data_IF_208499521968
#
_entry.id   IF_208499521968
#
_cell.length_a   1.000
_cell.length_b   1.000
_cell.length_c   1.000
_cell.angle_alpha   90.00
_cell.angle_beta   90.00
_cell.angle_gamma   90.00
#
_symmetry.space_group_name_H-M   'P 1'
#
loop_
_entity.id
_entity.type
_entity.pdbx_description
1 polymer ?
#
# COMPACT_ATOMS: atom_id res chain seq x y z
N UNK A 1 -8.22 16.47 9.70
CA UNK A 1 -7.24 16.67 11.00
C UNK A 1 -6.36 17.89 10.31
N UNK A 2 -5.26 18.53 11.06
CA UNK A 2 -4.24 19.59 10.66
C UNK A 2 -3.31 19.40 11.74
N UNK A 3 -2.63 17.81 11.46
CA UNK A 3 -1.69 17.19 12.52
C UNK A 3 0.19 18.03 12.57
N UNK A 4 0.72 18.71 13.34
CA UNK A 4 1.43 19.42 13.42
C UNK A 4 3.25 18.68 12.58
N UNK A 5 2.83 18.15 11.92
CA UNK A 5 3.79 17.42 11.59
C UNK A 5 4.37 17.91 9.48
N UNK A 6 5.28 17.12 8.73
CA UNK A 6 5.37 17.32 7.88
C UNK A 6 4.57 17.26 6.68
N UNK A 7 4.15 17.74 6.00
CA UNK A 7 3.12 17.93 4.81
C UNK A 7 3.42 17.05 3.55
N UNK A 8 4.45 16.48 3.55
CA UNK A 8 5.02 16.09 2.29
C UNK A 8 5.03 14.03 2.55
N UNK A 9 4.43 14.03 1.52
CA UNK A 9 4.49 12.36 1.06
C UNK A 9 5.75 12.13 1.46
N UNK A 10 6.72 12.14 2.09
CA UNK A 10 8.16 12.06 2.21
C UNK A 10 8.11 10.39 3.18
N UNK A 11 7.51 10.00 3.76
CA UNK A 11 7.08 9.29 5.00
C UNK A 11 7.41 7.48 4.33
N UNK A 12 7.05 7.70 2.99
CA UNK A 12 6.53 6.10 2.47
C UNK A 12 8.33 5.94 1.95
N UNK A 13 8.66 6.85 1.99
CA UNK A 13 10.09 6.95 0.64
C UNK A 13 10.87 6.59 1.60
N UNK A 14 10.71 7.68 2.52
CA UNK A 14 12.06 7.27 3.74
C UNK A 14 11.85 6.20 4.50
N UNK A 15 10.81 6.08 4.53
CA UNK A 15 10.44 4.48 5.39
C UNK A 15 11.14 3.12 4.26
N UNK A 16 10.96 3.32 3.58
CA UNK A 16 11.30 1.69 2.28
C UNK A 16 12.88 2.00 2.16
N UNK A 17 13.10 3.20 2.34
CA UNK A 17 14.85 3.44 1.85
C UNK A 17 15.69 2.55 2.97
N UNK A 18 15.12 3.18 4.22
CA UNK A 18 15.35 2.82 5.60
C UNK A 18 14.88 1.18 5.64
N UNK A 19 14.27 0.38 5.16
CA UNK A 19 13.89 -0.97 5.51
C UNK A 19 14.60 -1.86 4.54
N UNK A 20 15.15 -1.04 3.51
CA UNK A 20 15.64 -1.72 2.50
C UNK A 20 16.95 -1.58 3.04
N UNK A 21 17.73 -0.52 3.22
CA UNK A 21 19.09 -0.59 3.88
C UNK A 21 19.06 -1.10 5.03
N UNK A 22 18.54 -1.75 5.95
CA UNK A 22 18.33 -2.94 6.90
C UNK A 22 18.33 -3.95 6.32
N UNK A 23 17.75 -4.50 5.64
CA UNK A 23 17.23 -5.74 5.43
C UNK A 23 18.46 -6.33 4.21
N UNK A 24 19.41 -5.73 3.90
CA UNK A 24 20.12 -6.07 3.08
C UNK A 24 21.55 -5.97 3.72
N UNK A 25 21.63 -5.24 5.21
CA UNK A 25 22.95 -5.47 6.63
C UNK A 25 22.39 -6.86 6.42
N UNK A 26 20.67 -7.09 7.54
CA UNK A 26 20.89 -8.60 7.95
C UNK A 26 20.51 -9.47 7.11
N UNK A 27 20.45 -9.66 5.88
CA UNK A 27 20.28 -10.76 5.16
C UNK A 27 21.66 -10.74 4.65
N UNK A 28 22.33 -10.36 4.47
CA UNK A 28 23.92 -10.39 4.29
C UNK A 28 24.46 -11.24 5.29
N UNK A 29 24.25 -11.21 6.70
CA UNK A 29 24.88 -11.22 7.87
C UNK A 29 24.09 -13.10 8.38
N UNK A 30 22.83 -12.81 7.69
CA UNK A 30 21.95 -13.86 8.02
C UNK A 30 22.97 -15.43 7.46
N UNK A 31 23.28 -16.39 7.95
CA UNK A 31 24.20 -17.45 8.55
C UNK A 31 22.78 -18.94 7.90
N UNK A 32 21.69 -18.37 8.00
CA UNK A 32 20.58 -19.60 7.75
C UNK A 32 20.41 -20.05 6.15
N UNK A 33 21.02 -21.13 6.30
CA UNK A 33 20.96 -21.58 4.83
C UNK A 33 19.85 -22.46 4.42
N UNK A 34 18.68 -21.47 4.20
CA UNK A 34 17.00 -22.65 3.45
C UNK A 34 16.57 -21.45 2.39
N UNK A 35 16.45 -22.10 1.67
CA UNK A 35 15.35 -22.20 0.58
C UNK A 35 14.86 -20.45 0.22
N UNK A 36 14.30 -20.00 1.55
CA UNK A 36 13.49 -19.34 1.89
C UNK A 36 14.70 -17.80 1.86
N UNK A 37 15.35 -17.96 2.32
CA UNK A 37 16.52 -16.73 2.26
C UNK A 37 16.95 -16.41 1.16
N UNK A 38 17.23 -17.52 0.55
CA UNK A 38 17.79 -17.76 -0.76
C UNK A 38 16.45 -16.80 -2.14
N UNK A 39 15.11 -17.35 -1.80
CA UNK A 39 14.18 -16.56 -2.95
C UNK A 39 14.15 -15.34 -2.11
N UNK A 40 14.00 -14.72 -0.91
CA UNK A 40 14.26 -13.11 -0.08
C UNK A 40 15.43 -12.65 -1.31
N UNK A 41 16.46 -12.75 -1.20
CA UNK A 41 18.14 -12.39 -1.79
C UNK A 41 17.64 -12.38 -2.98
N UNK A 42 17.00 -12.86 -3.87
CA UNK A 42 16.83 -12.95 -5.33
C UNK A 42 16.06 -12.32 -5.56
N UNK A 43 15.21 -11.40 -4.92
CA UNK A 43 14.27 -10.22 -5.23
C UNK A 43 14.81 -8.94 -5.35
N UNK A 44 14.98 -8.63 -6.57
CA UNK A 44 15.61 -7.27 -7.08
C UNK A 44 14.98 -5.74 -6.34
N UNK A 45 14.73 -5.69 -5.02
CA UNK A 45 14.29 -4.97 -4.34
C UNK A 45 14.61 -3.03 -4.80
N UNK A 46 16.20 -3.13 -5.03
CA UNK A 46 16.42 -1.70 -6.05
C UNK A 46 16.01 -1.23 -6.83
N UNK A 47 15.59 -2.26 -8.07
CA UNK A 47 15.30 -2.01 -9.13
C UNK A 47 13.66 -1.77 -9.26
N UNK A 48 13.19 -2.67 -7.88
CA UNK A 48 11.19 -2.55 -8.06
C UNK A 48 11.44 -1.23 -7.33
N UNK A 49 11.84 -0.91 -6.37
CA UNK A 49 11.86 0.26 -5.53
C UNK A 49 11.74 1.83 -7.07
N UNK A 50 12.82 1.58 -7.78
CA UNK A 50 12.73 2.26 -8.64
C UNK A 50 11.82 3.07 -9.83
N UNK A 51 11.21 1.35 -10.09
CA UNK A 51 10.34 1.31 -11.55
C UNK A 51 8.79 1.62 -10.06
N UNK A 52 8.33 2.02 -9.00
CA UNK A 52 7.15 2.23 -8.39
C UNK A 52 7.54 3.35 -8.62
N UNK A 53 8.57 4.35 -7.75
CA UNK A 53 8.52 5.71 -8.00
C UNK A 53 8.32 6.02 -8.82
N UNK A 54 8.91 5.93 -10.12
CA UNK A 54 8.52 6.45 -11.36
C UNK A 54 7.05 6.14 -11.91
N UNK A 55 6.23 5.45 -11.55
CA UNK A 55 5.30 4.98 -11.64
C UNK A 55 4.04 6.12 -10.96
N UNK A 56 4.51 6.34 -9.51
CA UNK A 56 4.09 6.98 -8.56
C UNK A 56 3.68 8.59 -9.32
N UNK A 57 5.45 8.75 -9.62
CA UNK A 57 5.82 9.95 -9.47
C UNK A 57 5.00 11.03 -10.96
N UNK A 58 4.14 10.01 -11.41
CA UNK A 58 3.03 10.36 -12.70
C UNK A 58 2.05 10.31 -12.16
N UNK A 59 1.73 9.90 -11.18
CA UNK A 59 0.28 10.29 -10.53
C UNK A 59 -0.32 11.29 -9.65
N UNK A 60 -1.60 11.70 -9.35
CA UNK A 60 -1.85 12.94 -8.76
C UNK A 60 -2.52 12.65 -7.09
N UNK A 61 -2.27 11.23 -6.65
CA UNK A 61 -3.09 11.45 -5.68
C UNK A 61 -2.87 12.07 -4.40
N UNK A 62 -3.66 12.66 -3.73
CA UNK A 62 -3.90 13.46 -3.16
C UNK A 62 -2.60 13.42 -1.75
N UNK A 63 -2.06 14.06 -0.96
CA UNK A 63 -1.54 14.01 0.08
C UNK A 63 -2.56 13.92 1.16
N UNK A 64 -2.70 13.28 2.02
CA UNK A 64 -3.66 13.59 3.53
C UNK A 64 -2.65 12.99 4.69
N UNK A 65 -3.23 13.15 5.34
CA UNK A 65 -2.53 12.39 6.96
C UNK A 65 -3.56 11.15 7.23
N UNK A 66 -2.73 9.90 6.59
CA UNK A 66 -3.19 8.96 6.71
C UNK A 66 -2.47 7.94 7.88
N UNK A 67 -3.40 7.06 7.89
CA UNK A 67 -2.65 6.07 9.03
C UNK A 67 -1.66 4.78 8.85
N UNK A 68 -1.52 4.47 7.23
CA UNK A 68 -0.47 3.37 6.78
C UNK A 68 -0.85 2.15 7.09
N UNK A 69 -1.86 2.03 8.01
CA UNK A 69 -1.43 0.40 8.67
C UNK A 69 -3.13 -0.12 8.86
N UNK A 70 -3.88 0.39 8.47
CA UNK A 70 -5.51 -0.03 8.64
C UNK A 70 -6.26 -1.49 7.85
N UNK A 71 -4.86 -2.32 8.71
CA UNK A 71 -5.21 -3.42 9.58
C UNK A 71 -6.70 -4.61 10.40
N UNK A 72 -7.33 -5.18 10.14
CA UNK A 72 -7.99 -5.30 10.87
C UNK A 72 -8.28 -5.26 12.48
N UNK A 73 -7.00 -5.46 13.30
CA UNK A 73 -6.54 -5.47 14.42
C UNK A 73 -6.78 -3.89 14.99
N UNK A 74 -6.75 -3.03 13.86
CA UNK A 74 -6.55 -1.89 14.15
C UNK A 74 -7.97 -0.43 14.23
N UNK A 75 -8.79 -1.52 14.03
CA UNK A 75 -10.16 -1.14 13.37
C UNK A 75 -11.21 -1.99 14.61
N UNK A 76 -11.46 -1.23 15.55
CA UNK A 76 -12.77 -1.15 16.72
C UNK A 76 -13.72 -0.88 16.16
N UNK A 77 -14.83 -2.01 16.44
CA UNK A 77 -16.29 -1.43 16.83
C UNK A 77 -16.65 -1.11 18.21
N UNK A 78 -17.40 0.40 18.67
CA UNK A 78 -17.71 0.82 19.73
C UNK A 78 -18.61 -0.43 20.48
N UNK A 79 -19.09 -0.90 21.13
CA UNK A 79 -19.84 -1.40 22.11
C UNK A 79 -21.50 -0.77 22.56
N UNK A 80 -21.96 -0.18 21.21
CA UNK A 80 -23.43 0.02 21.42
C UNK A 80 -24.23 -0.09 20.90
N UNK A 81 -25.51 -0.44 21.34
CA UNK A 81 -26.40 -1.30 20.92
C UNK A 81 -26.92 -0.24 20.00
N UNK A 82 -27.47 0.94 19.90
CA UNK A 82 -27.78 2.21 19.15
C UNK A 82 -27.37 2.43 17.97
N UNK A 83 -25.93 2.29 18.06
CA UNK A 83 -24.99 2.99 17.12
C UNK A 83 -24.11 1.63 16.72
N UNK A 84 -23.57 1.81 15.12
CA UNK A 84 -22.10 0.82 14.63
C UNK A 84 -21.49 2.13 14.57
N UNK A 85 -20.88 2.36 15.69
CA UNK A 85 -19.69 3.23 15.53
C UNK A 85 -18.32 2.64 15.33
N UNK A 86 -17.45 3.09 14.11
CA UNK A 86 -16.16 2.73 14.32
C UNK A 86 -14.91 3.62 14.97
N UNK A 87 -13.91 2.96 15.56
CA UNK A 87 -12.80 3.79 15.56
C UNK A 87 -11.66 2.99 15.27
N UNK A 88 -10.59 3.78 14.60
CA UNK A 88 -9.30 3.84 14.56
C UNK A 88 -7.99 3.94 15.99
N UNK A 89 -7.29 2.84 15.67
CA UNK A 89 -6.11 3.12 17.07
C UNK A 89 -5.13 2.53 16.24
N UNK A 90 -3.77 2.72 17.08
CA UNK A 90 -2.40 2.10 16.83
C UNK A 90 -2.00 3.17 15.62
N UNK A 91 -1.92 4.05 15.96
CA UNK A 91 -1.59 5.18 14.74
C UNK A 91 0.19 5.44 14.78
N UNK A 92 0.89 4.36 15.23
CA UNK A 92 2.14 4.24 14.97
C UNK A 92 3.14 4.63 14.04
N UNK A 93 2.56 4.06 12.56
CA UNK A 93 2.81 4.38 11.00
C UNK A 93 2.24 5.75 10.49
N UNK A 94 1.30 6.07 11.27
CA UNK A 94 0.38 7.76 10.49
C UNK A 94 1.49 8.60 10.56
N UNK A 95 1.49 9.45 9.35
CA UNK A 95 2.23 10.39 8.47
C UNK A 95 1.50 11.35 7.51
N UNK A 96 1.60 12.65 7.08
CA UNK A 96 0.98 12.52 5.36
C UNK A 96 1.92 12.13 4.58
N UNK A 97 0.60 11.25 4.11
CA UNK A 97 1.23 10.04 2.76
C UNK A 97 -0.01 9.85 1.77
N UNK A 98 0.00 9.47 0.39
CA UNK A 98 -1.12 9.23 -0.41
C UNK A 98 -2.08 8.60 0.08
N UNK A 99 -3.09 9.29 -0.16
CA UNK A 99 -4.18 8.91 0.18
C UNK A 99 -4.62 7.20 -0.33
N UNK A 100 -4.31 7.18 -1.78
CA UNK A 100 -4.12 6.20 -2.58
C UNK A 100 -3.31 4.81 -1.75
N UNK A 101 -2.22 4.90 -0.98
CA UNK A 101 -1.55 4.00 -0.41
C UNK A 101 -2.48 3.52 1.05
N UNK A 102 -2.95 4.33 1.49
CA UNK A 102 -3.69 4.25 2.77
C UNK A 102 -4.95 2.94 2.17
N UNK A 103 -5.46 3.04 1.63
CA UNK A 103 -6.49 2.78 0.90
C UNK A 103 -5.99 1.17 0.30
N UNK A 104 -5.08 1.43 -0.74
CA UNK A 104 -4.50 -0.01 -1.23
C UNK A 104 -3.52 -0.60 -0.42
N UNK A 105 -3.43 -0.33 0.70
CA UNK A 105 -2.89 -1.48 2.10
C UNK A 105 -4.17 -1.58 2.56
N UNK A 106 -4.97 -1.00 3.28
CA UNK A 106 -6.37 -1.55 3.33
C UNK A 106 -7.04 -2.62 2.96
N UNK A 107 -6.70 -2.54 1.65
CA UNK A 107 -7.41 -3.50 1.12
C UNK A 107 -6.52 -4.98 0.80
N UNK A 108 -4.96 -4.78 0.83
CA UNK A 108 -4.24 -6.08 0.69
C UNK A 108 -4.05 -6.73 2.11
N UNK A 109 -4.71 -5.91 3.06
CA UNK A 109 -5.11 -6.65 4.46
C UNK A 109 -6.01 -7.65 4.31
N UNK A 110 -7.29 -7.74 3.60
CA UNK A 110 -8.23 -8.29 3.26
C UNK A 110 -7.15 -9.91 2.90
N UNK A 111 -6.57 -9.95 2.13
CA UNK A 111 -5.66 -11.14 1.81
C UNK A 111 -5.13 -11.84 3.26
N UNK A 112 -5.00 -11.17 4.10
CA UNK A 112 -3.94 -11.81 5.32
C UNK A 112 -4.91 -11.83 6.65
N UNK A 113 -4.95 -13.24 7.64
CA UNK A 113 -5.42 -13.12 8.83
C UNK A 113 -4.44 -13.67 9.11
N UNK A 114 -4.38 -12.92 10.82
CA UNK A 114 -3.34 -13.06 11.81
C UNK A 114 -3.71 -13.82 12.75
N UNK A 115 -4.68 -14.56 13.04
CA UNK A 115 -5.37 -15.41 14.33
C UNK A 115 -4.91 -16.55 14.22
N UNK A 116 -4.25 -17.12 13.48
CA UNK A 116 -3.85 -18.10 13.05
C UNK A 116 -2.94 -18.97 14.29
N UNK A 117 -3.16 -20.14 14.95
CA UNK A 117 -2.48 -20.57 15.57
C UNK A 117 -1.24 -21.66 15.55
N UNK A 118 -1.08 -21.48 14.55
CA UNK A 118 0.04 -22.81 13.90
C UNK A 118 0.73 -21.95 12.94
N UNK A 119 2.27 -21.91 13.06
CA UNK A 119 3.28 -21.50 12.14
C UNK A 119 2.64 -21.54 10.51
N UNK A 120 2.88 -20.69 9.61
CA UNK A 120 3.76 -19.15 10.14
C UNK A 120 2.94 -18.39 10.90
N UNK A 121 1.81 -18.48 11.35
CA UNK A 121 0.90 -17.86 12.72
C UNK A 121 -0.12 -16.59 11.90
N UNK A 122 0.37 -16.35 10.40
CA UNK A 122 -1.18 -15.96 9.54
C UNK A 122 -1.47 -17.04 8.32
N UNK A 123 -2.61 -16.89 8.04
CA UNK A 123 -3.22 -17.51 6.66
C UNK A 123 -3.44 -16.23 5.90
N UNK A 124 -3.19 -16.62 4.27
CA UNK A 124 -3.62 -15.83 3.14
C UNK A 124 -4.72 -16.73 2.01
N UNK A 125 -5.66 -15.60 2.05
CA UNK A 125 -6.77 -15.93 1.43
C UNK A 125 -6.95 -14.54 0.31
N UNK A 126 -6.40 -14.68 -0.98
CA UNK A 126 -6.30 -14.38 -2.25
C UNK A 126 -8.15 -14.23 -2.80
N UNK A 127 -8.53 -14.76 -2.45
CA UNK A 127 -9.96 -14.60 -3.08
C UNK A 127 -11.02 -13.73 -1.99
N UNK A 128 -10.36 -12.92 -0.89
CA UNK A 128 -11.02 -12.22 -0.38
C UNK A 128 -10.52 -10.92 -0.41
N UNK A 129 -9.17 -10.66 -1.34
CA UNK A 129 -9.31 -9.29 -1.55
C UNK A 129 -10.61 -8.45 -2.61
N UNK A 130 -10.76 -7.62 -2.24
CA UNK A 130 -12.29 -6.68 -2.92
C UNK A 130 -12.16 -6.92 -4.17
N UNK A 131 -13.28 -6.84 -4.28
CA UNK A 131 -14.11 -7.41 -5.68
C UNK A 131 -14.16 -6.02 -6.21
N UNK A 132 -14.10 -5.27 -7.90
CA UNK A 132 -14.09 -4.04 -8.06
C UNK A 132 -15.65 -3.48 -7.71
N UNK A 133 -16.28 -4.01 -7.68
CA UNK A 133 -17.31 -3.59 -6.91
C UNK A 133 -17.55 -3.22 -5.76
N UNK A 134 -16.64 -3.98 -4.73
CA UNK A 134 -16.70 -3.81 -3.28
C UNK A 134 -15.73 -2.76 -2.92
N UNK A 135 -14.35 -2.40 -3.87
CA UNK A 135 -13.22 -0.86 -4.31
C UNK A 135 -14.65 -0.38 -4.72
N UNK A 136 -15.25 -0.19 -5.61
CA UNK A 136 -16.10 1.00 -6.09
C UNK A 136 -16.77 1.68 -5.07
N UNK A 137 -17.48 0.70 -4.22
CA UNK A 137 -18.70 1.23 -3.11
C UNK A 137 -17.38 1.78 -2.44
N UNK A 138 -16.48 1.25 -1.87
CA UNK A 138 -15.64 2.18 -0.66
C UNK A 138 -15.25 3.14 -1.45
N UNK A 139 -14.41 3.50 -2.17
CA UNK A 139 -13.63 4.73 -2.94
C UNK A 139 -15.37 5.74 -3.32
N UNK A 140 -16.09 5.27 -3.91
CA UNK A 140 -17.44 6.31 -3.51
C UNK A 140 -17.86 6.96 -2.51
N UNK A 141 -17.76 6.41 -1.51
CA UNK A 141 -18.53 6.68 -0.04
C UNK A 141 -17.27 7.28 0.85
N UNK A 142 -15.60 6.87 0.12
CA UNK A 142 -14.89 7.78 1.17
C UNK A 142 -14.77 9.11 -0.02
N UNK A 143 -15.08 9.38 -1.11
CA UNK A 143 -14.84 10.60 -2.07
C UNK A 143 -16.04 11.65 -1.48
N UNK A 144 -17.25 10.84 -1.22
CA UNK A 144 -18.20 11.65 -1.37
C UNK A 144 -18.15 12.26 0.26
N UNK A 145 -17.58 11.57 1.62
CA UNK A 145 -17.48 12.21 2.51
C UNK A 145 -16.03 12.79 2.67
N UNK A 146 -15.27 12.47 1.82
CA UNK A 146 -14.00 13.67 1.88
C UNK A 146 -14.32 14.85 1.30
N UNK A 147 -15.10 14.98 0.11
CA UNK A 147 -15.48 16.43 -0.35
C UNK A 147 -16.25 17.40 0.59
N UNK A 148 -17.74 16.26 0.58
CA UNK A 148 -18.35 17.10 2.13
C UNK A 148 -17.92 17.48 3.08
N UNK A 149 -16.45 16.96 3.70
CA UNK A 149 -15.39 17.37 4.53
C UNK A 149 -14.57 18.48 3.91
N UNK A 150 -14.37 18.52 2.68
CA UNK A 150 -13.53 19.48 1.95
C UNK A 150 -14.41 20.85 1.78
N UNK A 151 -15.61 20.75 2.01
CA UNK A 151 -16.58 21.84 1.30
C UNK A 151 -17.02 22.72 2.55
N UNK A 152 -16.76 22.22 3.63
CA UNK A 152 -16.83 22.50 5.03
C UNK A 152 -15.85 22.90 5.46
N UNK A 153 -14.71 22.95 4.95
CA UNK A 153 -13.08 23.52 5.22
C UNK A 153 -12.38 24.56 4.84
N UNK A 154 -12.50 25.69 5.04
CA UNK A 154 -11.51 26.92 5.20
C UNK A 154 -10.35 26.43 3.95
N UNK A 155 -9.54 25.08 4.47
CA UNK A 155 -9.08 24.63 4.42
C UNK A 155 -7.83 25.18 2.66
N UNK A 156 -6.99 25.87 2.79
CA UNK A 156 -6.18 26.28 1.52
C UNK A 156 -6.03 24.64 0.56
N UNK A 157 -6.53 24.90 -1.06
CA UNK A 157 -5.77 23.68 -1.61
C UNK A 157 -4.68 23.71 -1.36
N UNK A 158 -3.83 22.51 -1.06
CA UNK A 158 -2.70 22.22 -0.63
C UNK A 158 -1.76 21.66 -1.63
N UNK A 159 -0.76 22.19 -2.54
CA UNK A 159 -0.14 21.79 -3.41
C UNK A 159 0.33 20.99 -4.49
N UNK A 160 0.82 21.96 -5.40
CA UNK A 160 0.42 21.38 -6.54
C UNK A 160 1.80 21.00 -6.56
N UNK A 161 1.98 19.64 -6.15
CA UNK A 161 3.41 18.47 -6.30
C UNK A 161 4.08 18.64 -7.55
N UNK A 162 5.27 19.01 -7.74
CA UNK A 162 5.69 18.99 -8.87
C UNK A 162 5.46 18.00 -9.45
N UNK A 163 4.39 17.99 -10.74
CA UNK A 163 3.33 17.11 -11.73
C UNK A 163 4.58 16.74 -12.84
N UNK A 164 5.10 15.73 -13.05
CA UNK A 164 5.55 14.65 -14.05
C UNK A 164 4.53 14.89 -14.99
N UNK A 165 4.90 14.70 -16.14
CA UNK A 165 4.01 14.22 -17.57
C UNK A 165 4.26 12.98 -17.17
N UNK A 166 2.57 12.28 -17.19
CA UNK A 166 2.60 11.21 -17.78
C UNK A 166 3.10 11.08 -18.96
N UNK A 167 3.98 9.54 -18.71
CA UNK A 167 4.30 9.18 -20.08
C UNK A 167 3.48 8.77 -21.11
N UNK A 168 3.49 8.92 -22.84
CA UNK A 168 2.36 8.54 -23.46
C UNK A 168 1.82 6.57 -23.06
N UNK A 169 2.51 6.13 -23.14
CA UNK A 169 2.21 4.73 -22.64
C UNK A 169 1.28 4.63 -20.69
N UNK A 170 1.68 4.94 -20.38
CA UNK A 170 0.57 5.93 -18.87
C UNK A 170 -0.45 6.16 -19.54
N UNK A 171 -0.70 7.18 -19.68
CA UNK A 171 -1.73 7.96 -20.54
C UNK A 171 -2.05 7.22 -21.00
N UNK A 172 -2.22 6.63 -21.74
CA UNK A 172 -3.41 5.85 -22.64
C UNK A 172 -3.82 5.24 -21.53
N UNK A 173 -3.53 4.11 -20.42
CA UNK A 173 -3.75 3.50 -19.88
C UNK A 173 -4.77 4.12 -18.59
N UNK A 174 -4.45 5.29 -18.03
CA UNK A 174 -4.81 6.09 -17.09
C UNK A 174 -5.81 6.94 -17.51
N UNK A 175 -5.78 7.17 -18.75
CA UNK A 175 -7.21 7.98 -19.72
C UNK A 175 -8.03 6.95 -19.91
N UNK A 176 -8.51 5.84 -19.58
CA UNK A 176 -9.45 4.63 -19.66
C UNK A 176 -10.33 5.65 -18.57
N UNK A 177 -10.08 5.79 -17.66
CA UNK A 177 -10.62 6.11 -16.57
C UNK A 177 -11.95 6.92 -16.61
N UNK A 178 -13.21 6.52 -16.26
CA UNK A 178 -14.31 7.18 -16.76
C UNK A 178 -14.89 8.19 -15.67
N UNK A 179 -14.34 8.24 -14.71
CA UNK A 179 -14.91 9.08 -13.38
C UNK A 179 -13.53 9.29 -12.10
N UNK A 180 -14.00 10.05 -11.70
CA UNK A 180 -12.41 9.76 -10.42
C UNK A 180 -12.71 8.49 -9.25
N UNK A 181 -13.96 8.31 -9.17
CA UNK A 181 -13.82 6.42 -8.70
C UNK A 181 -13.07 5.97 -9.60
N UNK A 182 -12.84 5.65 -10.55
CA UNK A 182 -11.96 5.15 -11.76
C UNK A 182 -10.60 5.09 -11.76
N UNK A 183 -10.23 6.73 -11.44
CA UNK A 183 -8.66 7.19 -11.46
C UNK A 183 -8.37 6.61 -10.27
N UNK A 184 -8.62 6.95 -9.01
CA UNK A 184 -8.61 6.50 -7.77
C UNK A 184 -8.39 5.48 -7.39
N UNK A 185 -9.00 4.36 -8.46
CA UNK A 185 -9.16 2.76 -8.35
C UNK A 185 -7.89 2.52 -9.37
N UNK A 186 -7.37 3.00 -10.74
CA UNK A 186 -6.42 2.72 -11.10
C UNK A 186 -5.03 3.42 -10.13
N UNK A 187 -5.24 4.62 -9.51
CA UNK A 187 -3.93 4.62 -8.40
C UNK A 187 -3.69 4.04 -7.56
N UNK A 188 -4.86 3.09 -6.76
CA UNK A 188 -4.84 1.95 -5.91
C UNK A 188 -4.10 1.41 -5.95
N UNK A 189 -4.05 0.53 -7.80
CA UNK A 189 -3.71 -0.16 -8.07
C UNK A 189 -1.91 -0.56 -8.03
N UNK A 190 -1.55 0.60 -8.74
CA UNK A 190 -0.13 1.30 -8.69
C UNK A 190 0.52 1.69 -6.71
N UNK A 191 -0.24 2.15 -5.80
CA UNK A 191 -0.09 1.89 -4.63
C UNK A 191 -0.03 0.72 -4.27
N UNK A 192 -0.90 -0.02 -4.80
CA UNK A 192 -0.56 -1.60 -4.08
C UNK A 192 1.00 -2.02 -4.24
N UNK A 193 1.28 -1.85 -5.21
CA UNK A 193 3.00 -2.46 -5.12
C UNK A 193 3.69 -1.95 -4.31
N UNK A 194 3.46 -0.63 -3.59
CA UNK A 194 4.26 0.23 -3.03
C UNK A 194 3.93 -0.69 -1.62
N UNK A 195 2.53 -0.71 -1.00
CA UNK A 195 2.49 -1.58 -0.03
C UNK A 195 2.90 -2.64 0.22
N UNK A 196 3.00 -3.22 -1.01
CA UNK A 196 3.72 -4.77 -0.96
C UNK A 196 5.61 -4.36 -0.87
N UNK A 197 6.25 -3.95 -1.40
CA UNK A 197 7.55 -3.63 -1.17
C UNK A 197 7.82 -3.10 0.00
N UNK A 198 6.75 -2.08 0.85
CA UNK A 198 7.15 -1.25 2.00
C UNK A 198 6.89 -2.64 3.03
N UNK A 199 6.04 -3.96 3.06
CA UNK A 199 5.53 -4.41 4.40
C UNK A 199 6.53 -6.00 3.99
N UNK A 200 7.25 -6.01 2.71
CA UNK A 200 8.21 -6.86 2.28
C UNK A 200 10.07 -6.44 2.87
N UNK A 201 9.99 -5.48 2.78
CA UNK A 201 11.56 -5.45 3.53
C UNK A 201 11.11 -5.11 4.80
N UNK A 202 9.81 -4.89 5.63
CA UNK A 202 9.88 -4.86 6.96
C UNK A 202 9.45 -5.88 7.36
N UNK A 203 8.81 -7.14 6.55
CA UNK A 203 8.92 -8.43 6.97
C UNK A 203 10.48 -9.39 7.39
N UNK A 204 11.06 -8.62 5.81
CA UNK A 204 12.44 -9.56 6.12
C UNK A 204 13.29 -8.80 7.40
N UNK A 205 13.26 -7.22 7.98
CA UNK A 205 13.82 -6.97 8.78
C UNK A 205 13.07 -7.47 9.84
N UNK A 206 11.98 -7.82 10.53
CA UNK A 206 11.10 -8.49 11.17
C UNK A 206 11.82 -9.74 11.77
N UNK A 207 11.95 -10.78 10.61
CA UNK A 207 12.34 -11.86 10.71
C UNK A 207 13.61 -11.89 11.46
N UNK A 208 14.21 -10.60 11.66
CA UNK A 208 15.72 -10.97 12.27
C UNK A 208 15.57 -10.13 13.44
N UNK A 209 14.57 -9.15 13.72
CA UNK A 209 14.86 -8.40 14.91
C UNK A 209 13.89 -8.68 15.76
N UNK A 210 12.59 -9.42 15.50
CA UNK A 210 11.53 -9.45 16.45
C UNK A 210 11.52 -10.53 17.31
N UNK A 211 11.16 -10.24 18.52
CA UNK A 211 10.50 -11.69 19.66
C UNK A 211 9.32 -12.16 19.64
N UNK A 212 8.41 -11.72 18.36
CA UNK A 212 7.25 -11.74 18.23
C UNK A 212 7.24 -13.55 17.35
N UNK A 213 6.48 -14.74 17.54
CA UNK A 213 6.44 -15.56 17.21
C UNK A 213 5.58 -15.58 16.07
N UNK A 214 5.81 -15.07 14.84
CA UNK A 214 5.44 -15.00 13.70
C UNK A 214 6.17 -15.00 12.34
N UNK A 215 5.50 -15.99 11.30
CA UNK A 215 6.63 -15.92 10.56
C UNK A 215 6.78 -15.29 9.38
N UNK A 216 7.95 -13.98 10.13
CA UNK A 216 7.85 -13.14 9.07
C UNK A 216 8.88 -13.18 7.61
N UNK A 217 9.81 -14.29 7.46
CA UNK A 217 10.14 -14.48 6.26
C UNK A 217 9.26 -15.29 5.57
N UNK A 218 8.48 -15.85 5.81
CA UNK A 218 7.40 -16.35 4.91
C UNK A 218 6.20 -15.28 4.52
N UNK A 219 5.72 -14.26 5.39
CA UNK A 219 4.93 -13.38 5.43
C UNK A 219 5.99 -12.58 3.97
N UNK A 220 6.85 -12.21 4.30
CA UNK A 220 7.24 -11.30 2.99
C UNK A 220 7.81 -12.00 1.88
N UNK A 221 8.23 -13.21 1.66
CA UNK A 221 7.58 -14.34 0.36
C UNK A 221 5.93 -14.16 0.31
N UNK A 222 5.21 -14.25 0.73
CA UNK A 222 3.71 -14.13 0.36
C UNK A 222 3.44 -12.48 -0.49
N UNK A 223 4.30 -11.99 0.39
CA UNK A 223 3.90 -10.47 -0.28
C UNK A 223 4.91 -10.21 -1.45
N UNK A 224 5.96 -10.54 -1.71
CA UNK A 224 6.31 -11.04 -2.75
C UNK A 224 5.55 -11.63 -4.28
N UNK A 225 4.94 -13.04 -3.57
CA UNK A 225 4.14 -13.58 -4.92
C UNK A 225 2.92 -12.25 -5.36
N UNK A 226 2.58 -12.11 -4.33
CA UNK A 226 1.13 -10.43 -4.51
C UNK A 226 2.03 -9.49 -5.52
N UNK A 227 3.05 -9.08 -4.82
CA UNK A 227 3.88 -7.90 -5.63
C UNK A 227 3.77 -8.49 -7.15
N UNK A 228 4.85 -9.46 -7.58
CA UNK A 228 4.75 -10.20 -8.67
C UNK A 228 3.61 -10.34 -9.86
N UNK A 229 2.77 -11.09 -8.92
CA UNK A 229 1.24 -11.00 -9.64
C UNK A 229 0.68 -9.77 -9.86
N UNK A 230 0.14 -8.50 -8.95
CA UNK A 230 0.21 -7.36 -9.05
C UNK A 230 0.81 -6.30 -10.41
N UNK A 231 2.16 -6.57 -10.17
CA UNK A 231 2.83 -6.52 -11.09
C UNK A 231 2.64 -6.87 -13.01
N UNK A 232 2.66 -7.62 -13.04
CA UNK A 232 2.22 -8.39 -14.42
C UNK A 232 0.89 -7.78 -14.95
N UNK A 233 0.02 -7.73 -14.03
CA UNK A 233 -1.76 -7.40 -14.31
C UNK A 233 -1.70 -6.55 -14.89
N UNK A 234 -0.84 -5.48 -13.96
CA UNK A 234 -0.58 -4.07 -14.44
C UNK A 234 -0.32 -3.58 -15.31
N UNK A 235 1.04 -4.36 -15.60
CA UNK A 235 2.18 -3.90 -16.97
C UNK A 235 1.34 -4.61 -18.32
N UNK A 236 0.24 -5.85 -17.95
CA UNK A 236 -0.34 -6.20 -19.60
C UNK A 236 -1.73 -5.18 -19.54
N UNK A 237 -2.33 -4.51 -18.50
CA UNK A 237 -3.16 -3.57 -18.86
C UNK A 237 -2.74 -2.45 -18.98
N UNK A 238 -1.71 -1.99 -18.86
CA UNK A 238 -0.85 -0.85 -19.50
C UNK A 238 -0.91 -0.82 -20.93
N UNK A 239 -0.28 -2.17 -21.34
CA UNK A 239 0.65 -2.51 -22.91
C UNK A 239 -0.78 -2.48 -23.43
N UNK A 240 -1.63 -3.13 -22.97
CA UNK A 240 -2.76 -3.24 -23.49
C UNK A 240 -3.67 -1.80 -24.03
N UNK A 241 -3.96 -1.35 -23.63
CA UNK A 241 -3.95 0.04 -23.19
C UNK A 241 -3.51 0.96 -24.57
N UNK A 242 -2.25 0.28 -24.65
CA UNK A 242 -1.19 1.44 -25.70
C UNK A 242 -1.44 0.93 -26.70
N UNK A 243 -1.29 -0.65 -26.98
CA UNK A 243 -1.46 -1.04 -28.17
C UNK A 243 -2.89 -0.66 -29.24
N UNK A 244 -3.78 -0.01 -27.66
CA UNK A 244 -5.33 0.18 -28.62
C UNK A 244 -5.22 1.47 -29.30
N UNK A 245 -4.29 2.33 -29.23
CA UNK A 245 -4.01 4.13 -29.54
C UNK A 245 -3.40 3.87 -31.08
#
# INVERSE_FOLDING_TARGET
LNVPISKEASWLWTSINKWHRLSCELMRDSTKDDTLVEKLRSFDSPTEIVYIRKLIDQMNSPVVFAHNDLQEGNILLKQNKNSRQVAFIDFEYCAYNYRSFDIANHFAERIYGYKSRTPPYFTEHKDEYPTRDEQLTFIRTYLAEYNALQSNSRAPNRGDSQRRPMSPRFKAWFSEASSPEEQMLKEIQVFSLAGHIFWILWGIVQGHVSTINFGYLEYAKARINHYLEDKIRLEEEIDASYRSL
#
